data_IF_681794154971
#
_entry.id   IF_681794154971
#
_cell.length_a   1.000
_cell.length_b   1.000
_cell.length_c   1.000
_cell.angle_alpha   90.00
_cell.angle_beta   90.00
_cell.angle_gamma   90.00
#
_symmetry.space_group_name_H-M   'P 1'
#
loop_
_entity.id
_entity.type
_entity.pdbx_description
1 polymer ?
#
# COMPACT_ATOMS: atom_id res chain seq x y z
N UNK A 1 -22.21 46.99 48.02
CA UNK A 1 -21.35 45.85 48.68
C UNK A 1 -22.17 44.08 47.83
N UNK A 2 -21.36 43.72 46.65
CA UNK A 2 -21.39 42.41 46.15
C UNK A 2 -21.04 41.51 47.17
N UNK A 3 -20.89 40.09 47.26
CA UNK A 3 -21.72 38.88 46.35
C UNK A 3 -22.25 38.00 47.17
N UNK A 4 -22.81 36.89 46.42
CA UNK A 4 -21.97 35.49 46.44
C UNK A 4 -23.55 34.88 45.42
N UNK A 5 -23.29 34.00 44.17
CA UNK A 5 -22.46 32.99 44.00
C UNK A 5 -23.83 31.96 44.51
N UNK A 6 -24.13 31.15 43.57
CA UNK A 6 -23.89 30.03 42.53
C UNK A 6 -23.35 28.96 43.09
N UNK A 7 -23.80 27.56 43.50
CA UNK A 7 -23.78 26.40 42.38
C UNK A 7 -24.97 26.21 41.95
N UNK A 8 -25.36 25.96 40.64
CA UNK A 8 -26.17 25.19 39.96
C UNK A 8 -25.30 23.17 39.60
N UNK A 9 -25.71 22.76 40.12
CA UNK A 9 -25.29 21.20 39.73
C UNK A 9 -25.87 21.14 37.61
N UNK A 10 -24.75 20.43 37.08
CA UNK A 10 -25.32 19.67 36.16
C UNK A 10 -23.88 18.68 35.60
N UNK A 11 -24.52 17.59 35.99
CA UNK A 11 -24.47 16.29 34.64
C UNK A 11 -22.93 15.41 35.10
N UNK A 12 -22.72 14.41 35.40
CA UNK A 12 -22.24 13.11 34.92
C UNK A 12 -21.86 13.44 33.53
N UNK A 13 -20.54 13.20 33.97
CA UNK A 13 -19.32 12.84 32.80
C UNK A 13 -19.74 11.37 32.38
N UNK A 14 -20.50 11.53 31.03
CA UNK A 14 -20.69 10.19 30.64
C UNK A 14 -19.25 10.09 29.71
N UNK A 15 -18.85 8.62 30.15
CA UNK A 15 -17.80 8.01 29.62
C UNK A 15 -18.07 7.48 28.33
N UNK A 16 -17.04 7.35 27.40
CA UNK A 16 -17.31 7.09 26.00
C UNK A 16 -17.52 5.09 26.06
N UNK A 17 -18.22 4.99 25.54
CA UNK A 17 -19.11 3.51 25.65
C UNK A 17 -18.35 3.10 24.11
N UNK A 18 -16.59 2.25 24.42
CA UNK A 18 -16.23 1.83 23.63
C UNK A 18 -17.44 0.48 23.45
N UNK A 19 -17.76 0.28 21.99
CA UNK A 19 -18.01 -1.22 21.89
C UNK A 19 -17.39 -1.81 20.74
N UNK A 20 -16.53 -3.10 21.80
CA UNK A 20 -15.32 -4.02 20.39
C UNK A 20 -16.27 -5.09 19.84
N UNK A 21 -16.03 -5.03 18.54
CA UNK A 21 -16.50 -5.91 17.94
C UNK A 21 -16.10 -7.29 17.64
N UNK A 22 -15.02 -7.24 18.22
CA UNK A 22 -14.17 -8.46 18.51
C UNK A 22 -14.59 -9.63 18.53
N UNK A 23 -14.72 -11.25 17.83
CA UNK A 23 -15.50 -12.42 18.03
C UNK A 23 -14.42 -12.90 19.42
N UNK A 24 -13.09 -12.36 19.87
CA UNK A 24 -12.45 -12.63 21.24
C UNK A 24 -12.43 -11.52 21.69
N UNK A 25 -12.28 -12.37 23.26
CA UNK A 25 -12.27 -11.15 24.34
C UNK A 25 -10.75 -10.92 24.15
N UNK A 26 -10.60 -10.16 24.71
CA UNK A 26 -8.86 -9.25 24.75
C UNK A 26 -8.06 -9.83 25.95
N UNK A 27 -9.03 -10.24 27.20
CA UNK A 27 -8.07 -10.45 28.48
C UNK A 27 -7.79 -12.15 28.42
N UNK A 28 -8.42 -12.44 27.80
CA UNK A 28 -8.86 -14.00 27.80
C UNK A 28 -8.33 -15.09 26.89
N UNK A 29 -8.74 -14.55 25.48
CA UNK A 29 -8.19 -15.02 23.80
C UNK A 29 -9.35 -15.68 24.04
N UNK A 30 -10.34 -16.44 24.67
CA UNK A 30 -11.18 -17.24 23.97
C UNK A 30 -12.35 -16.33 23.15
N UNK A 31 -13.02 -17.52 22.39
CA UNK A 31 -13.96 -16.91 21.65
C UNK A 31 -14.96 -17.01 22.06
N UNK A 32 -15.72 -15.92 22.11
CA UNK A 32 -17.29 -15.44 23.15
C UNK A 32 -18.53 -16.44 22.50
N UNK A 33 -19.12 -16.91 23.37
CA UNK A 33 -20.28 -17.76 23.02
C UNK A 33 -21.36 -16.62 23.09
N UNK A 34 -22.91 -16.58 21.99
CA UNK A 34 -22.96 -15.97 22.17
C UNK A 34 -24.73 -16.39 23.08
N UNK A 35 -24.91 -15.36 23.90
CA UNK A 35 -26.40 -15.59 25.17
C UNK A 35 -27.44 -15.82 24.53
N UNK A 36 -28.50 -16.43 24.73
CA UNK A 36 -29.70 -16.78 23.39
C UNK A 36 -30.47 -15.66 24.73
N UNK A 37 -30.51 -14.27 23.85
CA UNK A 37 -31.77 -13.96 24.16
C UNK A 37 -31.61 -12.19 24.36
N UNK A 38 -31.49 -11.84 23.05
CA UNK A 38 -31.98 -10.04 22.41
C UNK A 38 -32.32 -10.33 20.63
N UNK A 39 -33.45 -9.63 20.45
CA UNK A 39 -34.41 -9.83 18.95
C UNK A 39 -33.12 -9.09 17.84
N UNK A 40 -33.59 -9.86 17.15
CA UNK A 40 -33.25 -9.46 15.49
C UNK A 40 -34.33 -8.19 15.01
N UNK A 41 -33.56 -7.30 14.14
CA UNK A 41 -34.63 -6.98 12.57
C UNK A 41 -33.68 -7.30 11.59
N UNK A 42 -34.47 -8.13 10.31
CA UNK A 42 -33.26 -8.69 9.50
C UNK A 42 -33.04 -7.79 8.08
N UNK A 43 -31.98 -7.83 7.25
CA UNK A 43 -31.59 -7.39 6.35
C UNK A 43 -31.66 -8.25 5.00
N UNK A 44 -32.28 -7.68 3.59
CA UNK A 44 -31.96 -9.32 2.75
C UNK A 44 -30.63 -9.02 1.93
N UNK A 45 -30.57 -9.85 1.84
CA UNK A 45 -29.45 -10.71 0.82
C UNK A 45 -28.38 -10.20 -0.19
N UNK A 46 -27.31 -11.02 -0.11
CA UNK A 46 -26.48 -11.25 -1.35
C UNK A 46 -25.32 -10.97 -1.14
N UNK A 47 -24.07 -11.78 -2.23
CA UNK A 47 -23.93 -13.56 -1.85
C UNK A 47 -22.46 -13.59 -1.90
N UNK A 48 -21.54 -14.21 -1.64
CA UNK A 48 -20.86 -15.54 -1.86
C UNK A 48 -19.44 -15.78 -1.94
N UNK A 49 -18.33 -16.21 -1.19
CA UNK A 49 -17.12 -16.70 -1.64
C UNK A 49 -16.89 -17.71 -1.18
N UNK A 50 -15.98 -18.67 -1.71
CA UNK A 50 -16.21 -20.05 -1.11
C UNK A 50 -14.27 -19.94 0.00
N UNK A 51 -14.58 -21.21 0.83
CA UNK A 51 -13.60 -21.33 1.65
C UNK A 51 -12.50 -21.94 0.99
N UNK A 52 -11.40 -21.83 2.28
CA UNK A 52 -10.24 -22.46 2.22
C UNK A 52 -10.45 -24.55 3.26
N UNK A 53 -9.48 -24.83 2.90
CA UNK A 53 -9.23 -26.01 3.91
C UNK A 53 -7.26 -26.07 4.20
N UNK A 54 -7.68 -25.39 5.97
CA UNK A 54 -6.41 -25.51 6.92
C UNK A 54 -6.32 -27.48 6.87
N UNK A 55 -4.91 -27.51 6.54
CA UNK A 55 -4.18 -28.84 7.07
C UNK A 55 -2.91 -28.34 7.78
N UNK A 56 -3.47 -29.53 8.83
CA UNK A 56 -2.48 -30.17 10.19
C UNK A 56 -0.80 -29.63 9.86
N UNK A 57 0.07 -29.44 10.96
CA UNK A 57 0.70 -30.46 11.70
C UNK A 57 2.22 -31.26 11.44
N UNK A 58 2.65 -30.66 11.49
CA UNK A 58 4.09 -31.95 11.27
C UNK A 58 4.49 -32.46 12.98
N UNK A 59 4.81 -33.91 12.67
CA UNK A 59 5.93 -34.16 13.74
C UNK A 59 6.65 -35.23 13.17
N UNK A 60 8.27 -34.98 12.73
CA UNK A 60 8.71 -36.32 12.23
C UNK A 60 9.38 -36.68 13.45
N UNK A 61 9.71 -38.13 12.91
CA UNK A 61 11.09 -38.87 13.11
C UNK A 61 11.70 -39.83 12.26
N UNK A 62 12.76 -39.18 11.82
CA UNK A 62 13.72 -40.07 11.21
C UNK A 62 14.24 -41.60 11.91
N UNK A 63 14.54 -42.62 11.40
CA UNK A 63 15.06 -43.73 11.47
C UNK A 63 16.49 -44.00 11.83
N UNK A 64 17.14 -44.73 13.02
CA UNK A 64 18.51 -45.48 12.57
C UNK A 64 18.15 -47.06 13.15
N UNK A 65 18.14 -48.09 12.70
CA UNK A 65 18.71 -48.76 12.94
C UNK A 65 19.23 -49.73 12.32
N UNK A 66 20.77 -50.11 12.72
CA UNK A 66 21.63 -51.02 11.59
C UNK A 66 21.49 -52.55 12.43
N UNK A 67 21.52 -53.27 11.63
CA UNK A 67 22.07 -54.32 11.34
C UNK A 67 22.69 -55.26 12.72
N UNK A 68 22.14 -56.32 12.76
CA UNK A 68 23.43 -57.69 12.69
C UNK A 68 22.53 -58.91 12.70
N UNK A 69 23.31 -60.05 11.60
CA UNK A 69 22.86 -61.42 11.14
C UNK A 69 23.48 -61.96 12.32
N UNK A 70 22.96 -63.42 12.39
CA UNK A 70 23.60 -64.87 12.62
C UNK A 70 22.31 -65.59 12.72
N UNK A 71 23.09 -66.77 11.53
CA UNK A 71 21.89 -67.60 11.20
C UNK A 71 21.59 -69.15 12.28
N UNK A 72 20.49 -69.38 12.72
CA UNK A 72 19.98 -70.68 12.10
C UNK A 72 20.40 -71.82 13.62
N UNK A 73 19.27 -72.98 13.11
CA UNK A 73 18.41 -73.63 11.73
C UNK A 73 17.30 -74.37 12.72
N UNK A 74 16.13 -74.71 11.96
CA UNK A 74 15.70 -75.87 11.77
C UNK A 74 13.93 -76.04 11.57
N UNK A 75 13.61 -76.57 10.32
CA UNK A 75 12.51 -77.22 9.53
C UNK A 75 11.09 -76.33 9.65
N UNK A 76 10.16 -76.90 8.94
CA UNK A 76 10.24 -77.69 7.42
C UNK A 76 8.25 -77.42 7.46
N UNK A 77 8.12 -77.29 6.15
CA UNK A 77 6.58 -77.33 6.32
C UNK A 77 6.29 -76.86 4.21
N UNK A 78 6.22 -78.33 3.31
CA UNK A 78 5.47 -77.98 2.21
C UNK A 78 5.80 -76.89 1.21
N UNK A 79 5.83 -76.94 0.06
CA UNK A 79 5.77 -76.76 -0.91
C UNK A 79 4.17 -76.44 -1.51
N UNK A 80 3.84 -75.07 -2.42
CA UNK A 80 2.92 -74.97 -3.13
C UNK A 80 2.52 -73.82 -3.72
N UNK A 81 3.00 -73.78 -4.65
CA UNK A 81 3.37 -72.27 -5.73
C UNK A 81 1.86 -72.01 -6.38
N UNK A 82 1.37 -71.16 -6.69
CA UNK A 82 1.44 -70.64 -7.86
C UNK A 82 1.81 -68.76 -8.19
N UNK A 83 3.12 -68.27 -8.28
CA UNK A 83 3.68 -67.22 -8.83
C UNK A 83 3.84 -67.43 -10.13
N UNK A 84 1.70 -67.02 -10.25
CA UNK A 84 1.27 -66.93 -11.70
C UNK A 84 0.78 -65.14 -12.06
N UNK A 85 0.43 -64.74 -10.65
CA UNK A 85 0.18 -63.26 -11.07
C UNK A 85 0.61 -61.97 -10.20
N UNK A 86 2.23 -62.18 -9.15
CA UNK A 86 2.37 -61.03 -8.46
C UNK A 86 3.57 -60.85 -9.64
N UNK A 87 3.55 -61.03 -10.78
CA UNK A 87 3.97 -60.55 -11.77
C UNK A 87 3.58 -59.20 -12.72
N UNK A 88 2.74 -59.28 -12.73
CA UNK A 88 1.42 -58.42 -13.93
C UNK A 88 0.97 -57.03 -12.56
N UNK A 89 0.46 -57.57 -11.24
CA UNK A 89 0.42 -56.74 -10.63
C UNK A 89 1.59 -55.72 -10.19
N UNK A 90 2.79 -56.28 -9.87
CA UNK A 90 3.70 -55.77 -9.35
C UNK A 90 4.29 -54.73 -11.03
N UNK A 91 4.00 -55.07 -12.08
CA UNK A 91 4.35 -54.03 -13.68
C UNK A 91 3.23 -53.06 -13.38
N UNK A 92 1.86 -53.55 -13.29
CA UNK A 92 1.04 -52.01 -12.70
C UNK A 92 1.49 -51.17 -12.05
N UNK A 93 1.09 -51.72 -10.82
CA UNK A 93 1.80 -50.85 -9.65
C UNK A 93 3.02 -49.79 -9.73
N UNK A 94 4.08 -50.58 -10.15
CA UNK A 94 5.27 -49.74 -11.17
C UNK A 94 5.14 -48.58 -11.67
N UNK A 95 4.25 -48.84 -12.79
CA UNK A 95 3.69 -47.88 -14.20
C UNK A 95 2.78 -46.88 -12.74
N UNK A 96 1.83 -47.35 -12.34
CA UNK A 96 0.99 -46.02 -11.71
C UNK A 96 2.12 -45.46 -10.93
N UNK A 97 2.98 -46.23 -9.88
CA UNK A 97 3.58 -45.21 -9.24
C UNK A 97 4.97 -44.07 -10.14
N UNK A 98 4.90 -44.63 -11.07
CA UNK A 98 5.70 -43.50 -12.49
C UNK A 98 5.02 -42.74 -12.79
N UNK A 99 3.59 -42.83 -13.03
CA UNK A 99 2.76 -41.63 -12.83
C UNK A 99 2.87 -41.03 -11.74
N UNK A 100 2.19 -41.49 -11.16
CA UNK A 100 2.17 -40.33 -9.67
C UNK A 100 3.05 -39.40 -9.49
N UNK A 101 4.58 -40.02 -9.79
CA UNK A 101 5.82 -39.27 -9.43
C UNK A 101 5.85 -38.10 -10.52
N UNK A 102 5.10 -38.61 -11.33
CA UNK A 102 5.59 -37.21 -12.96
C UNK A 102 4.59 -36.48 -12.32
N UNK A 103 3.31 -36.82 -12.28
CA UNK A 103 2.17 -36.15 -11.80
C UNK A 103 2.37 -34.69 -10.60
N UNK A 104 3.37 -35.60 -9.31
CA UNK A 104 3.75 -34.98 -8.36
C UNK A 104 4.88 -33.99 -8.55
N UNK A 105 5.81 -34.38 -9.58
CA UNK A 105 6.77 -33.32 -10.24
C UNK A 105 5.78 -32.18 -11.37
N UNK A 106 5.09 -32.22 -11.62
CA UNK A 106 4.64 -31.42 -12.26
C UNK A 106 3.61 -30.51 -11.70
N UNK A 107 3.23 -30.71 -10.62
CA UNK A 107 2.30 -30.07 -9.43
C UNK A 107 3.55 -29.36 -8.72
N UNK A 108 4.55 -29.57 -8.16
CA UNK A 108 5.51 -29.16 -7.52
C UNK A 108 5.92 -27.83 -8.07
N UNK A 109 6.40 -28.34 -10.13
CA UNK A 109 6.45 -27.25 -10.81
C UNK A 109 5.95 -25.93 -10.64
N UNK A 110 4.29 -26.21 -10.91
CA UNK A 110 3.37 -25.71 -11.18
C UNK A 110 3.11 -24.49 -9.82
N UNK A 111 3.44 -25.57 -9.04
CA UNK A 111 3.40 -25.20 -7.40
C UNK A 111 4.75 -23.77 -7.35
N UNK A 112 5.47 -24.46 -7.72
CA UNK A 112 7.19 -23.57 -7.74
C UNK A 112 6.36 -21.96 -8.66
N UNK A 113 6.25 -22.04 -9.81
CA UNK A 113 6.45 -21.20 -10.42
C UNK A 113 5.18 -20.23 -9.73
N UNK A 114 3.99 -20.65 -8.99
CA UNK A 114 2.82 -19.74 -8.70
C UNK A 114 3.41 -19.23 -7.43
N UNK A 115 4.65 -19.57 -6.47
CA UNK A 115 4.80 -18.94 -5.55
C UNK A 115 6.10 -17.62 -5.96
N UNK A 116 6.71 -17.75 -7.34
CA UNK A 116 7.64 -17.08 -8.07
C UNK A 116 6.52 -15.98 -8.64
N UNK A 117 5.31 -15.96 -8.99
CA UNK A 117 4.75 -15.07 -9.58
C UNK A 117 4.10 -14.11 -8.27
N UNK A 118 3.63 -14.71 -7.07
CA UNK A 118 3.23 -14.39 -6.23
C UNK A 118 4.04 -13.71 -5.32
N UNK A 119 5.29 -14.11 -5.18
CA UNK A 119 6.99 -13.18 -4.65
C UNK A 119 6.80 -11.98 -5.15
N UNK A 120 6.62 -12.51 -6.59
CA UNK A 120 7.00 -11.05 -7.52
C UNK A 120 5.65 -9.83 -7.45
N UNK A 121 4.49 -10.22 -7.35
CA UNK A 121 3.54 -9.80 -6.98
C UNK A 121 3.62 -8.75 -5.54
N UNK A 122 3.94 -9.42 -4.60
CA UNK A 122 4.03 -8.74 -3.62
C UNK A 122 4.98 -7.92 -3.24
N UNK A 123 5.95 -8.29 -4.01
CA UNK A 123 7.02 -7.23 -4.29
C UNK A 123 6.51 -5.56 -5.04
N UNK A 124 6.40 -6.48 -6.18
CA UNK A 124 5.30 -5.10 -7.42
C UNK A 124 4.65 -4.19 -6.54
N UNK A 125 3.54 -5.08 -5.54
CA UNK A 125 2.51 -4.35 -4.68
C UNK A 125 2.91 -3.16 -4.07
N UNK A 126 4.08 -3.56 -3.09
CA UNK A 126 4.58 -3.27 -2.10
C UNK A 126 5.14 -1.91 -2.66
N UNK A 127 5.78 -1.53 -4.07
CA UNK A 127 6.90 -0.90 -4.88
C UNK A 127 5.33 0.19 -4.93
N UNK A 128 4.46 -0.52 -5.56
CA UNK A 128 3.30 0.84 -6.35
C UNK A 128 2.44 1.68 -4.69
N UNK A 129 2.62 0.30 -3.84
CA UNK A 129 1.68 1.13 -2.57
C UNK A 129 2.30 2.48 -2.29
N UNK A 130 3.80 2.88 -2.87
CA UNK A 130 4.38 4.57 -2.25
C UNK A 130 3.85 5.34 -3.34
N UNK A 131 3.97 4.59 -4.70
CA UNK A 131 3.72 5.65 -5.81
C UNK A 131 2.38 6.25 -5.28
N UNK A 132 1.25 5.35 -5.07
CA UNK A 132 -0.23 5.73 -5.08
C UNK A 132 -0.34 7.02 -4.21
N UNK A 133 0.55 6.91 -3.10
CA UNK A 133 0.69 7.68 -2.08
C UNK A 133 1.14 9.28 -2.39
N UNK A 134 2.15 9.49 -3.08
CA UNK A 134 2.12 9.87 -4.11
C UNK A 134 1.71 10.83 -5.11
N UNK A 135 1.05 10.06 -6.26
CA UNK A 135 0.38 10.79 -6.82
C UNK A 135 -1.10 11.11 -6.04
N UNK A 136 -1.61 10.80 -4.78
CA UNK A 136 -2.70 11.26 -4.28
C UNK A 136 -2.12 12.47 -3.69
N UNK A 137 -1.19 12.86 -3.39
CA UNK A 137 -0.69 14.20 -3.04
C UNK A 137 -0.67 15.23 -3.83
N UNK A 138 -0.19 14.69 -5.16
CA UNK A 138 -0.20 15.35 -6.10
C UNK A 138 -1.87 15.85 -6.80
N UNK A 139 -2.73 14.90 -7.11
CA UNK A 139 -3.69 15.65 -7.03
C UNK A 139 -4.31 16.44 -5.64
N UNK A 140 -4.08 16.08 -4.90
CA UNK A 140 -4.77 17.10 -4.03
C UNK A 140 -4.47 18.47 -4.40
N UNK A 141 -2.60 18.14 -4.11
CA UNK A 141 -1.79 19.83 -4.61
C UNK A 141 -2.25 20.78 -5.86
N UNK A 142 -2.38 20.13 -7.11
CA UNK A 142 -2.96 20.02 -8.15
C UNK A 142 -4.54 21.06 -8.13
N UNK A 143 -5.38 19.80 -7.40
CA UNK A 143 -6.36 21.06 -7.07
C UNK A 143 -6.41 22.02 -6.07
N UNK A 144 -5.49 22.34 -5.43
CA UNK A 144 -5.17 23.64 -5.00
C UNK A 144 -4.44 25.12 -5.33
N UNK A 145 -4.04 24.47 -6.61
CA UNK A 145 -3.17 25.33 -7.60
C UNK A 145 -3.87 26.91 -7.66
N UNK A 146 -5.28 26.74 -7.77
CA UNK A 146 -6.15 27.89 -7.92
C UNK A 146 -6.00 28.99 -7.07
N UNK A 147 -5.97 28.59 -5.55
CA UNK A 147 -6.04 28.98 -4.14
C UNK A 147 -4.50 29.66 -4.11
N UNK A 148 -3.86 28.94 -4.99
CA UNK A 148 -2.08 29.42 -4.41
C UNK A 148 -2.32 30.41 -5.43
N UNK A 149 -2.69 30.55 -6.76
CA UNK A 149 -2.61 31.47 -8.08
C UNK A 149 -3.44 32.76 -7.46
N UNK A 150 -4.62 32.40 -6.40
CA UNK A 150 -5.49 34.09 -5.92
C UNK A 150 -4.23 34.55 -4.36
N UNK A 151 -3.95 33.36 -4.01
CA UNK A 151 -2.98 33.53 -3.16
C UNK A 151 -1.99 34.53 -3.44
N UNK A 152 -1.23 34.35 -4.67
CA UNK A 152 -0.05 34.94 -5.23
C UNK A 152 -0.39 36.52 -5.82
N UNK A 153 -1.45 36.27 -6.40
CA UNK A 153 -2.65 37.63 -7.20
C UNK A 153 -2.94 38.50 -6.19
N UNK A 154 -3.46 38.22 -4.81
CA UNK A 154 -3.29 39.48 -3.88
C UNK A 154 -2.40 39.65 -2.91
N UNK A 155 -1.36 39.32 -3.01
CA UNK A 155 -0.02 39.55 -3.00
C UNK A 155 1.19 40.28 -3.92
N UNK A 156 0.41 40.51 -4.91
CA UNK A 156 1.01 41.37 -6.09
C UNK A 156 0.43 42.86 -5.87
N UNK A 157 -0.31 42.63 -5.24
CA UNK A 157 -2.03 43.75 -4.94
C UNK A 157 -1.80 44.66 -3.82
N UNK A 158 -0.78 43.48 -2.87
CA UNK A 158 -0.56 44.58 -1.71
C UNK A 158 -1.81 43.84 -0.47
N UNK A 159 -3.00 42.96 -1.07
CA UNK A 159 -3.96 42.71 0.21
C UNK A 159 -3.68 41.19 0.90
N UNK A 160 -2.76 40.86 1.12
CA UNK A 160 -2.31 40.27 2.07
C UNK A 160 -1.53 40.91 3.34
N UNK A 161 -2.88 41.37 3.68
CA UNK A 161 -2.42 42.40 5.09
C UNK A 161 -2.80 41.45 6.19
N UNK A 162 -2.99 41.94 7.58
CA UNK A 162 -2.99 41.29 8.85
C UNK A 162 -3.20 39.88 8.73
N UNK A 163 -3.97 39.19 9.28
CA UNK A 163 -4.62 37.80 9.90
C UNK A 163 -4.59 37.16 8.57
N UNK A 164 -5.34 37.72 7.46
CA UNK A 164 -5.19 37.21 5.99
C UNK A 164 -3.86 36.58 5.73
N UNK A 165 -3.05 37.60 5.68
CA UNK A 165 -1.37 37.17 5.19
C UNK A 165 -0.69 36.43 5.93
N UNK A 166 -1.09 36.62 7.61
CA UNK A 166 -0.11 34.98 8.11
C UNK A 166 -1.08 34.11 7.70
N UNK A 167 -2.13 33.78 7.76
CA UNK A 167 -2.79 32.71 7.24
C UNK A 167 -2.60 32.10 5.53
N UNK A 168 -2.16 32.88 4.71
CA UNK A 168 -1.75 32.69 3.48
C UNK A 168 -0.23 31.86 3.63
N UNK A 169 0.60 32.86 4.80
CA UNK A 169 1.87 32.47 4.77
C UNK A 169 2.06 31.02 5.13
N UNK A 170 1.34 30.96 6.61
CA UNK A 170 1.02 29.44 7.47
C UNK A 170 0.64 28.20 5.97
N UNK A 171 -0.13 28.39 5.28
CA UNK A 171 -0.58 27.73 4.38
C UNK A 171 0.25 27.18 3.32
N UNK A 172 1.13 28.21 3.25
CA UNK A 172 2.15 28.06 1.99
C UNK A 172 3.21 27.40 3.01
N UNK A 173 3.39 27.94 4.01
CA UNK A 173 4.38 27.08 4.88
C UNK A 173 4.53 25.46 5.10
N UNK A 174 3.17 25.36 5.38
CA UNK A 174 2.68 23.93 5.35
C UNK A 174 2.70 23.21 4.48
N UNK A 175 2.56 23.24 3.27
CA UNK A 175 2.84 22.86 1.44
C UNK A 175 4.29 22.77 1.34
N UNK A 176 4.78 23.08 1.79
CA UNK A 176 6.26 23.41 1.53
C UNK A 176 6.89 22.31 2.50
N UNK A 177 6.95 22.19 3.94
CA UNK A 177 7.22 21.51 5.01
C UNK A 177 6.99 20.06 5.39
N UNK A 178 5.81 19.80 4.92
CA UNK A 178 4.75 18.64 4.74
C UNK A 178 4.65 18.22 3.45
N UNK A 179 5.02 18.64 2.31
CA UNK A 179 4.27 18.25 0.77
C UNK A 179 5.82 18.41 0.00
N UNK A 180 6.74 19.22 0.52
CA UNK A 180 8.18 19.89 -0.80
C UNK A 180 7.41 20.47 -1.35
N UNK A 181 6.38 21.02 -1.08
CA UNK A 181 5.76 21.73 -2.60
C UNK A 181 7.00 23.40 -2.43
N UNK A 182 7.40 23.52 -4.06
CA UNK A 182 8.20 24.37 -4.09
C UNK A 182 7.93 25.47 -5.36
N UNK A 183 7.52 26.91 -5.09
CA UNK A 183 7.47 27.72 -6.26
C UNK A 183 8.68 28.15 -6.93
N UNK A 184 8.59 28.31 -8.08
CA UNK A 184 9.91 28.25 -9.34
C UNK A 184 9.49 29.13 -9.99
N UNK A 185 10.28 29.87 -10.86
CA UNK A 185 10.14 30.86 -12.10
C UNK A 185 9.83 32.33 -11.40
N UNK A 186 10.96 32.78 -10.98
CA UNK A 186 10.79 34.08 -10.27
C UNK A 186 11.20 35.55 -11.49
N UNK A 187 10.61 36.58 -11.50
CA UNK A 187 10.94 37.34 -12.58
C UNK A 187 13.02 37.84 -12.08
N UNK A 188 13.68 37.84 -13.24
CA UNK A 188 14.98 38.07 -13.53
C UNK A 188 16.10 36.23 -13.50
N UNK A 189 15.14 35.48 -12.57
CA UNK A 189 15.98 34.16 -12.97
C UNK A 189 16.03 33.84 -14.74
N UNK A 190 16.93 32.98 -15.07
CA UNK A 190 17.16 32.28 -15.96
C UNK A 190 16.37 31.15 -16.85
N UNK A 191 15.83 31.24 -17.72
CA UNK A 191 15.08 30.51 -18.28
C UNK A 191 15.41 29.16 -18.73
N UNK A 192 14.96 28.34 -18.48
CA UNK A 192 14.68 26.82 -18.74
C UNK A 192 13.61 26.15 -19.06
N UNK A 193 13.76 25.71 -20.58
CA UNK A 193 12.65 25.30 -21.05
C UNK A 193 12.24 23.72 -20.63
N UNK A 194 13.00 22.98 -19.27
CA UNK A 194 12.51 21.86 -18.83
C UNK A 194 11.17 22.43 -17.50
N UNK A 195 11.77 23.01 -17.49
CA UNK A 195 10.64 23.51 -16.43
C UNK A 195 9.81 24.93 -16.68
N UNK A 196 10.20 26.07 -17.51
CA UNK A 196 9.44 26.99 -18.00
C UNK A 196 8.98 26.72 -18.84
N UNK A 197 7.40 27.19 -19.17
CA UNK A 197 6.94 27.36 -20.42
C UNK A 197 7.21 28.75 -20.94
N UNK A 198 7.55 29.59 -21.77
CA UNK A 198 7.59 30.62 -22.41
C UNK A 198 6.14 30.93 -23.20
N UNK A 199 5.61 32.30 -22.94
CA UNK A 199 4.09 32.33 -23.21
C UNK A 199 4.44 33.57 -24.62
N UNK A 200 5.42 34.39 -24.59
CA UNK A 200 5.94 35.44 -24.79
C UNK A 200 7.37 35.41 -25.07
N UNK A 201 8.16 36.18 -25.99
CA UNK A 201 9.69 36.49 -26.15
C UNK A 201 9.64 37.35 -26.72
N UNK A 202 10.57 38.35 -26.10
CA UNK A 202 10.86 39.36 -26.36
C UNK A 202 12.39 39.74 -26.66
N UNK A 203 13.10 40.26 -27.40
CA UNK A 203 14.45 40.63 -27.60
C UNK A 203 14.56 42.23 -27.11
N UNK A 204 15.79 41.94 -26.30
CA UNK A 204 16.59 43.17 -25.10
C UNK A 204 18.05 43.06 -25.24
N UNK A 205 18.57 44.34 -25.55
CA UNK A 205 20.12 44.05 -25.05
C UNK A 205 20.87 44.16 -23.31
N UNK A 206 19.59 44.44 -22.84
CA UNK A 206 19.91 44.08 -21.37
C UNK A 206 19.78 42.71 -20.50
N UNK A 207 20.08 41.42 -22.03
CA UNK A 207 20.19 40.82 -20.82
C UNK A 207 21.00 39.75 -22.20
N UNK A 208 22.47 38.48 -21.23
CA UNK A 208 23.09 37.98 -21.99
C UNK A 208 22.80 37.41 -22.46
N UNK A 209 21.46 36.55 -21.47
CA UNK A 209 20.98 34.90 -21.61
C UNK A 209 19.21 35.06 -21.88
N UNK A 210 19.01 34.09 -22.46
CA UNK A 210 17.39 34.18 -21.96
C UNK A 210 16.63 34.02 -20.39
N UNK A 211 16.49 35.58 -20.17
CA UNK A 211 15.58 35.91 -18.46
C UNK A 211 14.22 36.00 -18.60
N UNK A 212 13.84 35.38 -17.40
CA UNK A 212 12.55 35.36 -17.15
C UNK A 212 12.05 37.17 -16.82
N UNK A 213 11.62 37.85 -18.05
CA UNK A 213 10.76 39.31 -17.32
C UNK A 213 9.40 39.18 -17.05
N UNK A 214 8.94 38.49 -17.00
CA UNK A 214 7.58 38.20 -15.94
C UNK A 214 7.00 36.83 -16.04
N UNK A 215 6.48 37.19 -14.57
CA UNK A 215 5.87 35.85 -14.53
C UNK A 215 4.22 35.78 -14.59
N UNK A 216 3.94 35.29 -15.37
CA UNK A 216 2.21 35.21 -16.03
C UNK A 216 1.51 34.22 -14.83
N UNK A 217 2.19 32.82 -14.88
CA UNK A 217 1.80 32.09 -13.83
C UNK A 217 3.20 31.44 -13.29
N UNK A 218 2.44 31.34 -12.00
CA UNK A 218 3.76 30.57 -10.76
C UNK A 218 4.06 29.21 -11.36
N UNK A 219 5.02 28.31 -11.44
CA UNK A 219 5.75 27.38 -11.66
C UNK A 219 5.54 26.43 -10.17
N UNK A 220 5.39 25.35 -10.64
CA UNK A 220 5.12 24.43 -8.31
C UNK A 220 5.77 23.32 -9.15
N UNK A 221 6.59 22.61 -7.77
CA UNK A 221 7.34 21.16 -8.24
C UNK A 221 7.60 20.76 -6.89
N UNK A 222 7.09 18.97 -6.67
CA UNK A 222 6.93 18.46 -5.20
C UNK A 222 8.24 17.13 -5.09
N UNK A 223 9.51 18.39 -4.58
CA UNK A 223 10.95 17.58 -5.13
C UNK A 223 11.50 17.77 -6.05
N UNK A 224 11.66 16.67 -6.43
CA UNK A 224 12.26 16.65 -7.68
C UNK A 224 11.06 16.84 -9.32
N UNK A 225 9.73 15.87 -8.86
CA UNK A 225 8.78 15.88 -9.65
C UNK A 225 8.62 17.76 -10.10
N UNK A 226 8.24 18.15 -11.37
CA UNK A 226 7.32 19.36 -11.68
C UNK A 226 6.14 18.61 -12.26
N UNK A 227 5.07 19.59 -11.06
CA UNK A 227 3.56 19.25 -11.39
C UNK A 227 3.15 20.48 -11.86
N UNK A 228 3.44 21.42 -12.55
CA UNK A 228 3.43 22.43 -13.39
C UNK A 228 4.50 23.54 -13.66
N UNK A 229 4.66 23.77 -15.30
CA UNK A 229 5.74 24.51 -15.49
C UNK A 229 5.44 26.50 -15.25
N UNK A 230 6.21 26.90 -14.56
CA UNK A 230 6.23 28.19 -14.80
C UNK A 230 5.94 29.19 -16.61
N UNK A 231 4.58 29.58 -16.08
CA UNK A 231 4.55 30.38 -17.38
C UNK A 231 4.60 31.67 -17.22
N UNK A 232 5.78 31.96 -18.45
CA UNK A 232 6.47 33.33 -18.42
C UNK A 232 6.41 34.26 -19.47
N UNK A 233 6.54 35.38 -19.61
CA UNK A 233 7.52 35.86 -20.44
C UNK A 233 8.84 36.30 -20.38
N UNK A 234 9.78 36.15 -21.65
CA UNK A 234 11.39 36.04 -21.40
C UNK A 234 12.14 36.98 -22.38
N UNK A 235 12.79 37.88 -21.71
CA UNK A 235 14.20 38.47 -22.49
C UNK A 235 14.59 37.60 -23.23
N UNK A 236 15.31 37.55 -24.35
CA UNK A 236 16.30 36.81 -25.41
C UNK A 236 17.29 38.09 -25.58
N UNK A 237 18.63 37.79 -25.66
CA UNK A 237 19.53 37.99 -26.29
C UNK A 237 19.35 38.98 -27.83
N UNK A 238 20.09 40.05 -28.11
CA UNK A 238 19.58 40.63 -29.36
C UNK A 238 20.45 40.16 -30.14
#
# INVERSE_FOLDING_TARGET
>A
MNPTGGEGNPEGGEQPIIRDKRRIDPETGRLREPQPGAESPETPESPGAPGAPDAAGTSGSAGSFAGSAGAGPFAGGSAGQPAGDAGGNLADLKAENAQLADELARANASYFNLNQEYANYVRRSKEQAASFVDEGREKVITALFGVLDDIQLARQHNELTGPLGSMAEKFENTLTTNFRLERYGATGEEFDPVIHEALMDTTSDEVEVPTIAAVIQPGYRMGEKVLRPARVAVNSPA
#
